data_IF_084059677598
#
_entry.id   IF_084059677598
#
_cell.length_a   1.000
_cell.length_b   1.000
_cell.length_c   1.000
_cell.angle_alpha   90.00
_cell.angle_beta   90.00
_cell.angle_gamma   90.00
#
_symmetry.space_group_name_H-M   'P 1'
#
loop_
_entity.id
_entity.type
_entity.pdbx_description
1 polymer ?
#
# COMPACT_ATOMS: atom_id res chain seq x y z
N UNK A 1 5.91 -45.28 0.50
CA UNK A 1 5.69 -44.11 1.53
C UNK A 1 5.72 -43.03 0.60
N UNK A 2 4.48 -42.04 0.53
CA UNK A 2 4.66 -40.69 -0.07
C UNK A 2 5.14 -39.95 1.20
N UNK A 3 6.01 -39.17 0.72
CA UNK A 3 7.00 -37.94 1.37
C UNK A 3 5.99 -36.89 1.13
N UNK A 4 5.19 -36.79 1.79
CA UNK A 4 4.20 -35.76 2.29
C UNK A 4 5.11 -34.47 2.34
N UNK A 5 5.65 -33.92 1.53
CA UNK A 5 6.91 -32.69 1.64
C UNK A 5 5.86 -31.42 2.14
N UNK A 6 6.51 -31.08 3.23
CA UNK A 6 5.88 -30.03 4.04
C UNK A 6 5.54 -28.88 3.13
N UNK A 7 4.19 -27.94 2.88
CA UNK A 7 3.83 -27.02 2.18
C UNK A 7 4.73 -26.06 2.81
N UNK A 8 4.97 -25.14 1.28
CA UNK A 8 6.24 -24.29 1.68
C UNK A 8 6.25 -23.43 2.80
N UNK A 9 5.27 -23.01 3.13
CA UNK A 9 4.57 -22.24 4.38
C UNK A 9 5.32 -22.59 6.03
N UNK A 10 4.77 -24.10 5.87
CA UNK A 10 5.36 -24.97 6.99
C UNK A 10 6.78 -24.88 7.18
N UNK A 11 7.68 -25.06 5.94
CA UNK A 11 9.13 -25.26 5.97
C UNK A 11 9.38 -23.59 6.73
N UNK A 12 9.03 -22.48 6.08
CA UNK A 12 9.44 -21.62 6.18
C UNK A 12 9.29 -21.07 8.03
N UNK A 13 7.99 -21.23 8.56
CA UNK A 13 7.75 -21.22 9.76
C UNK A 13 8.99 -21.98 10.68
N UNK A 14 9.48 -23.57 10.45
CA UNK A 14 10.02 -24.32 10.94
C UNK A 14 11.39 -23.60 11.56
N UNK A 15 12.09 -23.22 10.20
CA UNK A 15 13.07 -22.28 9.61
C UNK A 15 13.11 -21.21 10.65
N UNK A 16 12.17 -20.45 10.93
CA UNK A 16 11.54 -18.77 11.68
C UNK A 16 11.99 -19.70 12.99
N UNK A 17 11.17 -20.05 13.52
CA UNK A 17 11.07 -20.89 14.91
C UNK A 17 12.77 -21.67 15.42
N UNK A 18 13.47 -22.10 14.61
CA UNK A 18 15.00 -22.79 14.73
C UNK A 18 15.83 -21.30 14.68
N UNK A 19 15.63 -19.83 14.43
CA UNK A 19 16.15 -19.42 14.18
C UNK A 19 17.63 -18.61 13.19
N UNK A 20 16.84 -19.63 12.27
CA UNK A 20 17.87 -19.63 10.99
C UNK A 20 17.35 -18.10 10.46
N UNK A 21 16.20 -18.50 10.13
CA UNK A 21 15.50 -16.56 9.33
C UNK A 21 14.69 -15.98 10.40
N UNK A 22 15.03 -14.63 10.72
CA UNK A 22 14.10 -13.60 11.17
C UNK A 22 13.19 -13.02 10.59
N UNK A 23 11.99 -13.26 10.60
CA UNK A 23 10.95 -12.55 9.60
C UNK A 23 10.80 -10.94 10.29
N UNK A 24 10.94 -10.21 9.54
CA UNK A 24 11.00 -8.39 9.85
C UNK A 24 9.61 -8.08 9.12
N UNK A 25 8.65 -7.83 8.87
CA UNK A 25 7.62 -8.08 7.38
C UNK A 25 7.23 -6.43 8.14
N UNK A 26 7.67 -5.66 7.34
CA UNK A 26 6.62 -4.18 6.84
C UNK A 26 5.30 -4.34 7.47
N UNK A 27 4.42 -4.15 7.71
CA UNK A 27 2.45 -3.86 7.52
C UNK A 27 2.35 -3.27 6.27
N UNK A 28 1.33 -4.26 5.90
CA UNK A 28 1.02 -4.17 4.36
C UNK A 28 0.45 -2.64 4.52
N UNK A 29 -0.40 -1.96 5.47
CA UNK A 29 -0.07 -0.79 5.28
C UNK A 29 1.03 0.19 5.37
N UNK A 30 1.91 0.44 5.95
CA UNK A 30 3.10 1.26 5.79
C UNK A 30 3.60 1.33 4.51
N UNK A 31 3.63 -0.49 4.02
CA UNK A 31 3.83 -0.98 2.36
C UNK A 31 3.18 0.48 1.49
N UNK A 32 1.74 0.31 1.13
CA UNK A 32 0.79 0.81 0.60
C UNK A 32 1.00 2.27 0.78
N UNK A 33 0.78 2.89 1.78
CA UNK A 33 0.96 4.08 2.14
C UNK A 33 2.08 4.21 1.11
N UNK A 34 3.50 4.31 1.87
CA UNK A 34 4.98 4.43 0.90
C UNK A 34 4.43 4.85 -0.55
N UNK A 35 4.06 3.44 -1.32
CA UNK A 35 3.60 3.42 -2.38
C UNK A 35 2.70 4.75 -3.25
N UNK A 36 1.71 4.81 -2.30
CA UNK A 36 0.66 5.98 -3.28
C UNK A 36 1.57 7.37 -2.57
N UNK A 37 2.09 7.11 -1.70
CA UNK A 37 2.66 8.80 -1.77
C UNK A 37 4.00 9.00 -2.57
N UNK A 38 5.09 7.72 -3.02
CA UNK A 38 5.93 8.65 -3.92
C UNK A 38 4.77 8.41 -5.55
N UNK A 39 4.00 7.79 -5.67
CA UNK A 39 3.12 8.50 -6.75
C UNK A 39 2.92 9.94 -6.98
N UNK A 40 2.48 10.15 -5.71
CA UNK A 40 1.93 11.88 -5.53
C UNK A 40 3.41 12.78 -5.87
N UNK A 41 4.26 12.06 -4.96
CA UNK A 41 5.45 13.18 -5.10
C UNK A 41 6.36 13.11 -6.39
N UNK A 42 6.12 12.05 -7.01
CA UNK A 42 6.15 12.18 -9.01
C UNK A 42 5.38 12.76 -10.23
N UNK A 43 4.50 13.39 -8.87
CA UNK A 43 3.15 14.35 -9.98
C UNK A 43 3.70 15.46 -10.33
N UNK A 44 2.66 16.21 -10.99
CA UNK A 44 2.63 17.53 -11.28
C UNK A 44 1.09 17.74 -10.63
N UNK A 45 1.63 19.11 -9.77
CA UNK A 45 0.43 19.65 -8.59
C UNK A 45 -0.86 20.03 -9.88
N UNK A 46 -1.94 19.29 -9.40
CA UNK A 46 -3.15 19.72 -10.03
C UNK A 46 -3.72 20.90 -10.26
N UNK A 47 -3.47 21.58 -9.40
CA UNK A 47 -3.77 23.11 -9.65
C UNK A 47 -2.64 24.46 -10.10
N UNK A 48 -1.84 23.81 -9.97
CA UNK A 48 -0.38 25.02 -10.61
C UNK A 48 0.33 24.10 -11.60
N UNK A 49 0.31 22.57 -11.92
CA UNK A 49 1.38 22.48 -12.78
C UNK A 49 2.34 22.07 -11.98
N UNK A 50 3.10 21.97 -10.97
CA UNK A 50 4.60 22.03 -10.92
C UNK A 50 4.90 21.15 -9.93
N UNK A 51 5.72 20.44 -10.34
CA UNK A 51 6.72 19.44 -10.13
C UNK A 51 7.05 19.66 -8.19
N UNK A 52 6.34 20.20 -7.62
CA UNK A 52 6.57 20.21 -5.91
C UNK A 52 5.14 19.98 -4.90
N UNK A 53 4.77 18.62 -5.34
CA UNK A 53 4.26 17.82 -4.17
C UNK A 53 5.16 16.97 -3.18
N UNK A 54 4.68 17.20 -2.17
CA UNK A 54 5.18 16.42 -1.02
C UNK A 54 4.45 15.51 -0.49
N UNK A 55 4.56 14.56 0.60
CA UNK A 55 4.05 13.38 1.39
C UNK A 55 4.68 13.62 2.84
N UNK A 56 4.00 13.76 3.75
CA UNK A 56 4.88 13.56 4.64
C UNK A 56 4.79 12.28 5.47
N UNK A 57 5.56 11.94 6.50
CA UNK A 57 5.98 10.75 6.64
C UNK A 57 4.48 10.56 7.87
N UNK A 58 3.74 9.72 7.87
CA UNK A 58 2.89 9.26 9.30
C UNK A 58 2.07 10.42 8.93
N UNK A 59 1.40 10.89 8.15
CA UNK A 59 0.56 11.66 7.54
C UNK A 59 -0.10 11.69 6.11
N UNK A 60 -1.71 11.62 6.26
CA UNK A 60 -2.01 11.08 5.23
C UNK A 60 -2.07 12.03 4.04
N UNK A 61 -1.25 13.35 4.04
CA UNK A 61 -1.43 14.73 3.83
C UNK A 61 -0.35 14.37 2.40
N UNK A 62 -0.55 14.96 1.46
CA UNK A 62 -0.17 15.87 0.37
C UNK A 62 -0.34 16.82 0.13
N UNK A 63 0.94 17.54 -0.41
CA UNK A 63 0.69 19.03 -0.51
C UNK A 63 1.65 19.84 -1.71
N UNK A 64 1.16 21.09 -1.99
CA UNK A 64 2.03 21.57 -2.97
C UNK A 64 2.67 22.57 -2.03
N UNK A 65 4.49 22.66 -2.35
CA UNK A 65 4.99 23.58 -1.50
C UNK A 65 5.27 24.74 -2.63
N UNK A 66 4.50 25.02 -3.78
CA UNK A 66 4.63 26.13 -4.48
C UNK A 66 2.95 27.12 -4.74
N UNK A 67 1.92 26.45 -4.64
CA UNK A 67 0.62 26.86 -4.55
C UNK A 67 -0.23 26.66 -3.50
N UNK A 68 0.21 26.30 -1.85
CA UNK A 68 -0.32 25.36 -1.00
C UNK A 68 -1.30 24.47 -0.74
N UNK A 69 -2.00 24.14 -1.95
CA UNK A 69 -2.48 22.53 -2.64
C UNK A 69 -2.45 21.88 -1.47
N UNK A 70 -3.55 21.34 -0.93
CA UNK A 70 -3.62 19.77 0.09
C UNK A 70 -4.65 19.43 -0.53
N UNK A 71 -4.55 17.68 -0.35
CA UNK A 71 -5.03 16.92 -0.33
C UNK A 71 -4.73 15.62 0.50
N UNK A 72 -5.26 14.39 0.34
CA UNK A 72 -4.76 13.07 0.76
C UNK A 72 -4.41 12.54 -0.03
N UNK A 73 -3.01 10.92 0.35
CA UNK A 73 -3.28 10.30 -0.87
C UNK A 73 -4.04 9.72 -1.57
N UNK A 74 -4.99 9.17 -0.51
CA UNK A 74 -5.86 8.23 -1.17
C UNK A 74 -7.01 9.40 -1.91
N UNK A 75 -6.82 10.67 -2.41
CA UNK A 75 -7.74 11.02 -3.61
C UNK A 75 -7.59 10.30 -4.38
N UNK A 76 -9.16 10.45 -5.02
CA UNK A 76 -9.49 9.45 -6.97
C UNK A 76 -9.50 8.14 -6.39
N UNK A 77 -9.34 7.39 -5.42
CA UNK A 77 -9.45 6.25 -5.45
C UNK A 77 -11.15 6.13 -5.07
N UNK A 78 -11.73 4.70 -4.80
CA UNK A 78 -12.93 4.48 -4.22
C UNK A 78 -13.20 5.17 -2.49
N UNK A 79 -12.35 4.92 -1.95
CA UNK A 79 -12.24 4.79 -0.65
C UNK A 79 -11.52 6.27 0.32
N UNK A 80 -11.63 7.43 -1.04
CA UNK A 80 -11.01 8.61 -0.47
C UNK A 80 -11.61 9.04 1.14
N UNK A 81 -13.07 8.52 0.86
CA UNK A 81 -13.88 9.08 2.39
C UNK A 81 -13.91 7.59 3.55
N UNK A 82 -13.55 6.67 2.93
CA UNK A 82 -13.23 6.10 3.92
C UNK A 82 -12.94 5.48 5.27
N UNK A 83 -13.15 4.97 6.68
CA UNK A 83 -12.47 4.86 7.56
C UNK A 83 -11.57 3.98 7.73
N UNK A 84 -10.86 2.89 5.94
CA UNK A 84 -10.06 2.27 6.35
C UNK A 84 -8.54 2.09 6.04
N UNK A 85 -7.73 1.42 7.00
CA UNK A 85 -6.55 1.71 7.08
C UNK A 85 -5.84 1.19 5.62
N UNK A 86 -4.64 1.62 5.52
CA UNK A 86 -4.32 1.92 3.95
C UNK A 86 -3.87 0.23 3.09
N UNK A 87 -4.25 -0.83 4.37
CA UNK A 87 -3.54 -2.31 4.23
C UNK A 87 -4.81 -2.96 3.66
N UNK A 88 -5.99 -2.09 4.33
CA UNK A 88 -7.54 -2.84 4.12
C UNK A 88 -7.98 -2.15 3.13
N UNK A 89 -7.40 -0.83 2.29
CA UNK A 89 -7.64 -0.57 1.29
C UNK A 89 -6.95 -1.26 0.04
N UNK A 90 -6.17 -1.66 0.35
CA UNK A 90 -5.12 -2.81 -0.83
C UNK A 90 -5.91 -4.06 -0.97
N UNK A 91 -6.50 -4.64 0.59
CA UNK A 91 -7.20 -5.53 0.07
C UNK A 91 -9.23 -5.35 -0.81
N UNK A 92 -9.55 -4.66 0.07
CA UNK A 92 -10.79 -4.22 -0.39
C UNK A 92 -10.45 -4.02 -2.38
N UNK A 93 -9.08 -2.95 -2.62
CA UNK A 93 -9.41 -3.20 -4.16
C UNK A 93 -8.48 -4.03 -4.89
N UNK A 94 -8.05 -5.36 -4.58
CA UNK A 94 -7.62 -6.62 -5.15
C UNK A 94 -9.00 -7.23 -5.04
N UNK A 95 -9.91 -7.31 -3.88
CA UNK A 95 -11.02 -8.26 -4.18
C UNK A 95 -11.88 -7.42 -4.94
N UNK A 96 -11.99 -6.03 -5.30
CA UNK A 96 -12.88 -5.26 -6.25
C UNK A 96 -11.89 -5.42 -7.66
N UNK A 97 -10.98 -5.43 -7.91
CA UNK A 97 -10.60 -5.41 -9.16
C UNK A 97 -10.68 -7.42 -9.83
N UNK A 98 -10.69 -8.21 -8.60
CA UNK A 98 -10.93 -9.57 -8.52
C UNK A 98 -12.06 -9.71 -9.40
N UNK A 99 -13.29 -9.24 -8.36
CA UNK A 99 -14.86 -9.41 -8.87
C UNK A 99 -15.05 -8.23 -9.91
N UNK A 100 -14.37 -7.50 -10.85
CA UNK A 100 -14.65 -6.65 -11.92
C UNK A 100 -14.07 -7.83 -12.98
N UNK A 101 -12.96 -8.42 -12.77
CA UNK A 101 -11.99 -9.11 -13.72
C UNK A 101 -12.71 -10.42 -14.01
N UNK A 102 -13.15 -11.08 -12.66
CA UNK A 102 -14.06 -12.68 -13.02
C UNK A 102 -15.66 -12.45 -13.81
N UNK A 103 -16.00 -11.16 -13.88
CA UNK A 103 -17.48 -10.83 -14.44
C UNK A 103 -17.27 -10.83 -15.99
N UNK A 104 -16.00 -10.73 -16.79
CA UNK A 104 -15.50 -10.74 -18.13
C UNK A 104 -15.03 -12.21 -18.64
#
# INVERSE_FOLDING_TARGET
>A
MHEDRPAFGQRLSELAELGVIEFRPEPLDAIVERRLKTVWEERSCPHCGADNLHALNGSDRIWCGRCDWKTTYTRGTPFYDSELTPGEFLIAFILYADTLLSIT
#
